data_IF_033156399825
#
_entry.id   IF_033156399825
#
_cell.length_a   1.000
_cell.length_b   1.000
_cell.length_c   1.000
_cell.angle_alpha   90.00
_cell.angle_beta   90.00
_cell.angle_gamma   90.00
#
_symmetry.space_group_name_H-M   'P 1'
#
loop_
_entity.id
_entity.type
_entity.pdbx_description
1 polymer ?
#
# COMPACT_ATOMS: atom_id res chain seq x y z
N UNK A 1 15.75 -4.60 -0.34
CA UNK A 1 13.87 -3.66 0.06
C UNK A 1 13.03 -4.26 -0.29
N UNK A 2 12.11 -3.47 -1.19
CA UNK A 2 10.57 -4.03 -1.32
C UNK A 2 10.51 -5.30 -1.96
N UNK A 3 10.80 -6.09 -2.69
CA UNK A 3 11.12 -7.48 -3.05
C UNK A 3 11.28 -8.54 -1.71
N UNK A 4 12.31 -8.04 -0.60
CA UNK A 4 12.18 -8.62 0.37
C UNK A 4 11.05 -8.77 1.35
N UNK A 5 10.50 -7.35 1.44
CA UNK A 5 8.92 -7.09 1.93
C UNK A 5 7.81 -7.49 1.60
N UNK A 6 7.85 -8.16 -0.03
CA UNK A 6 6.74 -9.17 -0.63
C UNK A 6 7.28 -10.20 -0.30
N UNK A 7 8.77 -10.74 0.04
CA UNK A 7 8.83 -12.24 0.01
C UNK A 7 8.16 -12.50 1.65
N UNK A 8 8.82 -11.97 2.59
CA UNK A 8 7.93 -11.40 3.94
C UNK A 8 6.62 -11.29 4.36
N UNK A 9 5.79 -10.63 3.78
CA UNK A 9 4.61 -11.16 3.46
C UNK A 9 4.05 -12.41 3.05
N UNK A 10 4.55 -12.52 2.22
CA UNK A 10 3.81 -13.99 1.32
C UNK A 10 3.83 -15.04 2.22
N UNK A 11 5.59 -15.03 2.80
CA UNK A 11 6.14 -16.16 4.10
C UNK A 11 4.74 -16.19 5.03
N UNK A 12 4.57 -15.25 5.56
CA UNK A 12 3.81 -15.05 6.47
C UNK A 12 2.48 -15.47 6.41
N UNK A 13 1.80 -14.85 5.18
CA UNK A 13 0.44 -15.29 4.99
C UNK A 13 0.18 -16.46 4.34
N UNK A 14 1.23 -17.33 4.03
CA UNK A 14 1.31 -18.86 3.65
C UNK A 14 1.74 -19.94 5.08
N UNK A 15 2.10 -19.29 6.21
CA UNK A 15 2.26 -19.55 7.53
C UNK A 15 0.98 -19.75 8.12
N UNK A 16 -0.20 -18.87 7.38
CA UNK A 16 -1.10 -18.63 8.47
C UNK A 16 -2.17 -19.63 7.61
N UNK A 17 -2.01 -19.43 6.17
CA UNK A 17 -3.06 -20.81 5.71
C UNK A 17 -2.61 -21.94 5.57
N UNK A 18 -1.68 -22.22 6.17
CA UNK A 18 -1.33 -24.32 6.13
C UNK A 18 -1.21 -24.68 5.11
N UNK A 19 -1.77 -24.56 3.72
CA UNK A 19 -1.92 -24.99 2.93
C UNK A 19 -1.86 -24.98 0.92
N UNK A 20 -2.56 -23.21 1.01
CA UNK A 20 -2.47 -22.81 -0.31
C UNK A 20 -0.93 -22.06 -0.31
N UNK A 21 -0.58 -21.86 -1.45
CA UNK A 21 0.82 -21.12 -1.87
C UNK A 21 0.29 -20.20 -2.44
N UNK A 22 1.49 -19.20 -3.10
CA UNK A 22 1.30 -18.01 -3.99
C UNK A 22 1.86 -18.74 -4.73
N UNK A 23 0.96 -18.09 -6.40
CA UNK A 23 1.02 -18.49 -7.60
C UNK A 23 2.05 -16.97 -7.98
N UNK A 24 2.97 -17.31 -8.64
CA UNK A 24 3.90 -15.99 -8.98
C UNK A 24 3.85 -15.74 -9.82
N UNK A 25 3.80 -14.92 -10.40
CA UNK A 25 3.73 -14.50 -11.97
C UNK A 25 4.54 -12.91 -12.49
N UNK A 26 5.67 -12.95 -12.93
CA UNK A 26 6.51 -11.97 -13.24
C UNK A 26 6.10 -12.11 -14.63
N UNK A 27 6.40 -10.76 -15.11
CA UNK A 27 6.35 -9.66 -16.01
C UNK A 27 7.28 -8.54 -16.69
N UNK A 28 6.99 -8.38 -17.99
CA UNK A 28 7.93 -6.96 -17.99
C UNK A 28 7.05 -6.49 -19.10
N UNK A 29 7.24 -5.33 -19.55
CA UNK A 29 6.68 -4.23 -20.89
C UNK A 29 7.73 -3.61 -21.51
N UNK A 30 7.04 -3.53 -22.83
CA UNK A 30 8.12 -3.49 -23.93
C UNK A 30 8.57 -1.46 -23.85
N UNK A 31 7.79 -0.90 -22.86
CA UNK A 31 8.28 0.38 -22.83
C UNK A 31 8.81 1.04 -21.61
N UNK A 32 9.58 -0.57 -21.01
CA UNK A 32 10.26 -0.53 -19.66
C UNK A 32 9.47 -0.74 -18.57
N UNK A 33 10.28 -1.19 -17.54
CA UNK A 33 9.45 -2.19 -16.59
C UNK A 33 9.25 -3.22 -16.04
N UNK A 34 8.14 -3.51 -15.54
CA UNK A 34 7.83 -4.94 -14.68
C UNK A 34 7.53 -4.83 -13.50
N UNK A 35 7.23 -6.35 -13.49
CA UNK A 35 6.42 -6.44 -11.79
C UNK A 35 6.15 -8.04 -11.74
N UNK A 36 6.17 -8.41 -9.74
CA UNK A 36 5.95 -9.66 -9.73
C UNK A 36 4.73 -9.39 -8.95
N UNK A 37 3.65 -10.31 -9.69
CA UNK A 37 2.53 -10.40 -8.74
C UNK A 37 2.32 -11.57 -8.43
N UNK A 38 1.80 -11.57 -6.81
CA UNK A 38 1.59 -13.17 -6.39
C UNK A 38 0.58 -13.26 -5.81
N UNK A 39 0.01 -13.94 -6.50
CA UNK A 39 -2.27 -14.21 -5.96
C UNK A 39 -2.17 -16.01 -5.46
N UNK A 40 -2.69 -16.04 -3.98
CA UNK A 40 -2.85 -17.25 -3.88
C UNK A 40 -4.70 -17.25 -3.47
N UNK A 41 -4.98 -17.69 -4.19
CA UNK A 41 -7.04 -18.34 -4.19
C UNK A 41 -6.96 -19.30 -3.48
N UNK A 42 -8.08 -19.44 -2.77
CA UNK A 42 -9.23 -20.74 -2.52
C UNK A 42 -8.49 -21.44 -1.21
N UNK A 43 -7.26 -20.96 -0.48
CA UNK A 43 -7.02 -21.58 0.70
C UNK A 43 -7.44 -21.14 1.78
N UNK A 44 -6.94 -22.38 2.82
CA UNK A 44 -7.87 -21.99 3.89
C UNK A 44 -8.37 -21.22 4.88
N UNK A 45 -7.59 -20.18 4.77
CA UNK A 45 -7.68 -19.13 5.76
C UNK A 45 -8.24 -18.26 4.78
N UNK A 46 -7.07 -18.01 3.38
CA UNK A 46 -7.44 -16.83 2.59
C UNK A 46 -8.27 -17.45 1.30
N UNK A 47 -9.48 -16.33 1.60
CA UNK A 47 -10.46 -16.72 -0.24
C UNK A 47 -9.59 -16.21 -1.04
N UNK A 48 -8.58 -15.35 -0.67
CA UNK A 48 -7.75 -14.50 -2.20
C UNK A 48 -7.22 -13.93 -1.48
N UNK A 49 -5.32 -13.99 -1.60
CA UNK A 49 -5.04 -13.08 -0.99
C UNK A 49 -4.04 -12.09 -2.06
N UNK A 50 -3.92 -11.08 -2.67
CA UNK A 50 -3.10 -10.36 -3.40
C UNK A 50 -1.88 -9.51 -3.23
N UNK A 51 -0.12 -10.12 -3.67
CA UNK A 51 0.74 -9.91 -3.21
C UNK A 51 1.67 -8.98 -4.10
N UNK A 52 1.37 -8.36 -4.80
CA UNK A 52 1.92 -7.35 -5.96
C UNK A 52 3.05 -6.04 -5.73
N UNK A 53 4.31 -6.27 -6.63
CA UNK A 53 5.19 -5.01 -6.61
C UNK A 53 5.49 -4.89 -7.90
N UNK A 54 5.44 -3.71 -8.43
CA UNK A 54 5.82 -3.24 -9.68
C UNK A 54 6.72 -2.60 -9.70
N UNK A 55 7.61 -2.54 -10.62
CA UNK A 55 8.97 -1.32 -11.05
C UNK A 55 9.31 -0.91 -12.40
N UNK A 56 8.42 0.27 -12.79
CA UNK A 56 8.25 0.81 -13.79
C UNK A 56 9.41 1.78 -13.82
N UNK A 57 9.94 2.29 -15.23
CA UNK A 57 10.86 3.85 -15.39
C UNK A 57 9.76 4.73 -15.30
N UNK A 58 9.78 5.28 -13.92
CA UNK A 58 8.17 6.44 -13.89
C UNK A 58 7.92 6.02 -12.85
N UNK A 59 7.78 4.55 -11.93
CA UNK A 59 7.13 4.25 -10.66
C UNK A 59 7.44 2.93 -10.16
N UNK A 60 7.30 2.89 -8.53
CA UNK A 60 7.22 1.75 -8.00
C UNK A 60 6.61 1.59 -6.93
N UNK A 61 5.48 0.91 -7.32
CA UNK A 61 4.39 0.23 -6.54
C UNK A 61 4.21 -0.76 -5.75
N UNK A 62 4.15 -1.00 -4.61
CA UNK A 62 3.52 -2.20 -3.94
C UNK A 62 1.86 -2.06 -3.28
N UNK A 63 1.58 -3.08 -3.89
CA UNK A 63 -0.32 -2.77 -3.69
C UNK A 63 -0.42 -4.10 -3.26
N UNK A 64 -1.00 -4.39 -2.38
CA UNK A 64 -1.68 -5.71 -1.30
C UNK A 64 -3.54 -5.52 -0.90
N UNK A 65 -4.08 -6.34 -1.32
CA UNK A 65 -5.26 -6.62 -0.75
C UNK A 65 -6.07 -8.14 -0.57
N UNK A 66 -6.14 -8.36 0.92
CA UNK A 66 -6.21 -9.87 1.74
C UNK A 66 -8.07 -9.72 1.99
N UNK A 67 -8.61 -10.79 1.53
CA UNK A 67 -9.65 -11.52 1.88
C UNK A 67 -10.06 -12.73 2.73
N UNK A 68 -9.74 -12.83 3.84
CA UNK A 68 -10.26 -14.14 4.42
C UNK A 68 -11.53 -14.29 3.72
N UNK A 69 -11.19 -15.81 3.97
CA UNK A 69 -12.60 -16.89 4.15
C UNK A 69 -13.39 -16.63 5.50
N UNK A 70 -13.03 -16.45 6.63
CA UNK A 70 -13.67 -16.14 7.68
C UNK A 70 -14.04 -14.66 7.83
N UNK A 71 -15.69 -14.78 7.76
CA UNK A 71 -16.24 -13.48 7.79
C UNK A 71 -15.59 -12.84 9.36
N UNK A 72 -15.37 -13.55 10.58
CA UNK A 72 -14.43 -12.90 11.78
C UNK A 72 -13.02 -12.81 11.63
N UNK A 73 -12.47 -12.85 9.92
CA UNK A 73 -11.09 -12.33 10.01
C UNK A 73 -11.08 -10.94 9.47
N UNK A 74 -10.13 -10.19 9.21
CA UNK A 74 -10.69 -8.65 8.76
C UNK A 74 -10.16 -8.71 7.37
N UNK A 75 -10.64 -8.22 6.80
CA UNK A 75 -9.71 -7.52 5.14
C UNK A 75 -9.07 -6.38 5.36
N UNK A 76 -7.82 -6.13 5.22
CA UNK A 76 -6.84 -5.82 4.86
C UNK A 76 -6.25 -5.22 3.84
N UNK A 77 -6.12 -3.91 3.70
CA UNK A 77 -5.15 -3.54 1.93
C UNK A 77 -3.87 -2.60 2.46
N UNK A 78 -3.14 -2.55 2.02
CA UNK A 78 -1.96 -1.81 1.98
C UNK A 78 -1.18 -1.09 0.74
N UNK A 79 -0.59 -0.26 0.83
CA UNK A 79 0.19 0.10 -0.36
C UNK A 79 1.42 0.94 -0.03
N UNK A 80 2.54 0.63 -0.81
CA UNK A 80 4.21 1.96 -0.48
C UNK A 80 4.18 2.06 -1.96
N UNK A 81 4.76 3.48 -2.36
CA UNK A 81 5.09 3.52 -3.26
C UNK A 81 6.21 4.83 -3.39
N UNK A 82 6.97 4.53 -4.33
CA UNK A 82 8.18 5.63 -4.13
C UNK A 82 8.13 5.75 -5.92
N UNK A 83 7.78 7.21 -6.14
CA UNK A 83 8.18 8.17 -7.68
C UNK A 83 9.38 9.14 -7.59
N UNK A 84 9.80 9.13 -8.70
CA UNK A 84 11.15 10.17 -8.82
C UNK A 84 10.54 10.97 -10.49
N UNK A 85 10.98 11.76 -10.74
CA UNK A 85 10.92 12.70 -11.77
C UNK A 85 12.71 13.13 -12.05
N UNK A 86 12.91 12.60 -13.26
CA UNK A 86 14.31 13.84 -13.43
C UNK A 86 13.98 15.09 -13.22
N UNK A 87 15.01 16.22 -13.11
CA UNK A 87 15.34 17.21 -13.58
C UNK A 87 15.26 17.36 -15.86
N UNK A 88 14.21 18.23 -15.98
CA UNK A 88 14.29 18.33 -17.56
C UNK A 88 16.15 18.49 -18.24
N UNK A 89 16.34 17.69 -19.07
CA UNK A 89 17.52 17.64 -19.83
C UNK A 89 17.09 17.82 -21.47
N UNK A 90 17.88 19.38 -21.88
CA UNK A 90 18.15 19.71 -23.14
C UNK A 90 17.19 19.75 -23.79
N UNK A 91 16.03 18.96 -23.79
CA UNK A 91 15.03 19.25 -24.91
C UNK A 91 13.44 18.94 -24.08
N UNK A 92 13.45 20.37 -23.73
CA UNK A 92 12.07 20.67 -23.41
C UNK A 92 10.84 20.31 -24.09
N UNK A 93 9.69 19.51 -23.65
CA UNK A 93 8.54 19.84 -23.68
C UNK A 93 8.07 20.83 -23.51
N UNK A 94 7.29 22.20 -23.78
CA UNK A 94 7.46 23.63 -23.95
C UNK A 94 5.52 23.40 -22.63
N UNK A 95 5.46 22.25 -22.81
CA UNK A 95 3.73 21.70 -22.07
C UNK A 95 4.01 21.33 -20.90
N UNK A 96 5.04 20.59 -20.44
CA UNK A 96 5.31 19.13 -19.48
C UNK A 96 6.92 19.71 -18.90
N UNK A 97 7.22 20.49 -19.54
CA UNK A 97 8.69 20.60 -18.94
C UNK A 97 9.15 22.15 -18.11
N UNK A 98 9.28 22.47 -17.15
CA UNK A 98 9.37 23.64 -16.35
C UNK A 98 10.87 23.93 -16.38
N UNK A 99 11.48 24.81 -17.43
CA UNK A 99 12.76 25.22 -17.64
C UNK A 99 13.49 25.14 -15.96
N UNK A 100 14.80 24.37 -15.93
CA UNK A 100 15.53 24.53 -14.14
C UNK A 100 14.44 24.30 -13.67
N UNK A 101 13.40 23.34 -13.25
CA UNK A 101 12.92 22.25 -12.35
C UNK A 101 14.06 21.61 -11.88
N UNK A 102 14.33 21.88 -10.70
CA UNK A 102 15.10 20.14 -9.86
C UNK A 102 14.30 18.84 -9.88
N UNK A 103 15.00 17.68 -9.44
CA UNK A 103 14.66 16.24 -9.72
C UNK A 103 13.41 16.55 -8.79
N UNK A 104 12.51 15.96 -8.80
CA UNK A 104 11.20 15.85 -7.39
C UNK A 104 11.39 14.30 -7.41
N UNK A 105 10.74 13.86 -5.81
CA UNK A 105 10.29 12.69 -5.74
C UNK A 105 9.56 12.60 -4.70
N UNK A 106 8.66 11.99 -4.36
CA UNK A 106 8.27 11.70 -3.05
C UNK A 106 7.41 10.07 -2.84
N UNK A 107 7.34 9.63 -1.68
CA UNK A 107 6.87 8.56 -0.81
C UNK A 107 5.29 8.71 -0.95
N UNK A 108 4.59 7.45 -1.31
CA UNK A 108 3.05 7.81 -1.25
C UNK A 108 3.13 6.37 -0.52
N UNK A 109 1.72 5.92 0.05
CA UNK A 109 1.37 4.59 0.26
C UNK A 109 0.70 4.87 1.84
N UNK A 110 -0.26 3.41 2.42
CA UNK A 110 -0.95 3.51 3.37
C UNK A 110 -1.07 2.04 3.74
N UNK A 111 -1.88 1.95 4.73
CA UNK A 111 -2.88 0.32 5.21
C UNK A 111 -4.03 0.92 5.97
N UNK A 112 -4.95 0.01 5.66
CA UNK A 112 -5.94 -0.10 6.30
C UNK A 112 -7.42 -1.18 6.61
N UNK A 113 -8.10 -1.65 7.20
CA UNK A 113 -8.54 -2.40 7.21
C UNK A 113 -9.91 -2.24 7.69
N UNK A 114 -10.96 -3.27 6.95
CA UNK A 114 -12.32 -3.50 6.41
C UNK A 114 -12.79 -4.72 7.04
N UNK A 115 -12.99 -4.74 8.81
CA UNK A 115 -13.93 -5.69 8.98
C UNK A 115 -15.03 -5.81 8.85
N UNK A 116 -15.49 -7.55 8.71
CA UNK A 116 -16.82 -7.50 8.67
C UNK A 116 -17.51 -7.56 9.44
N UNK A 117 -16.90 -7.89 11.06
CA UNK A 117 -16.95 -7.73 12.53
C UNK A 117 -16.31 -7.08 13.44
N UNK A 118 -17.12 -5.92 13.73
CA UNK A 118 -15.63 -5.01 14.19
C UNK A 118 -15.40 -5.92 15.74
N UNK A 119 -14.66 -6.18 16.15
CA UNK A 119 -13.82 -6.49 17.67
C UNK A 119 -12.87 -4.88 17.90
N UNK A 120 -13.50 -4.64 18.87
CA UNK A 120 -12.85 -3.14 19.38
C UNK A 120 -11.24 -3.62 19.51
N UNK A 121 -10.83 -4.50 20.48
CA UNK A 121 -9.45 -4.89 20.30
C UNK A 121 -8.38 -5.09 19.17
N UNK A 122 -9.33 -5.61 18.30
CA UNK A 122 -7.88 -5.52 16.80
C UNK A 122 -8.03 -4.42 16.37
N UNK A 123 -9.01 -3.08 16.54
CA UNK A 123 -9.24 -1.95 16.23
C UNK A 123 -8.15 -1.15 16.62
N UNK A 124 -8.27 -1.65 18.39
CA UNK A 124 -6.87 -1.11 19.43
C UNK A 124 -5.72 -1.64 18.50
N UNK A 125 -5.38 -2.87 18.23
CA UNK A 125 -4.05 -3.17 18.22
C UNK A 125 -3.99 -2.50 17.01
N UNK A 126 -4.63 -2.87 15.89
CA UNK A 126 -3.96 -2.18 14.48
C UNK A 126 -3.67 -0.67 14.28
N UNK A 127 -4.40 0.27 15.05
CA UNK A 127 -4.58 1.52 15.42
C UNK A 127 -3.10 1.74 16.27
N UNK A 128 -2.55 0.90 17.57
CA UNK A 128 -1.46 1.38 18.38
C UNK A 128 -0.17 0.99 17.57
N UNK A 129 0.23 -0.39 16.80
CA UNK A 129 1.01 -0.70 15.87
C UNK A 129 1.23 0.42 14.80
N UNK A 130 0.44 1.16 14.21
CA UNK A 130 0.68 2.33 13.06
C UNK A 130 0.30 3.34 13.71
N UNK A 131 0.81 3.82 14.90
CA UNK A 131 0.59 4.78 15.73
C UNK A 131 2.32 5.04 16.35
N UNK A 132 2.69 3.51 16.94
CA UNK A 132 3.82 3.38 17.88
C UNK A 132 5.16 3.40 16.48
N UNK A 133 4.88 3.05 14.83
CA UNK A 133 5.59 3.16 13.90
C UNK A 133 5.89 4.75 13.56
N UNK A 134 4.65 5.08 13.07
CA UNK A 134 4.58 6.67 12.98
C UNK A 134 5.60 7.75 14.22
N UNK A 135 5.08 7.42 15.50
CA UNK A 135 5.89 8.09 16.27
C UNK A 135 7.11 8.01 16.49
N UNK A 136 8.02 6.82 15.87
CA UNK A 136 9.27 6.79 15.53
C UNK A 136 10.10 8.03 14.97
N UNK A 137 9.53 8.45 14.12
CA UNK A 137 9.74 9.20 12.82
C UNK A 137 9.18 10.84 13.35
N UNK A 138 8.15 10.88 13.51
CA UNK A 138 7.27 12.39 14.01
C UNK A 138 5.77 11.80 14.51
N UNK A 139 5.42 12.45 16.14
CA UNK A 139 4.21 12.03 16.60
C UNK A 139 3.28 12.56 15.89
N UNK A 140 3.48 13.51 15.16
CA UNK A 140 2.21 14.68 14.03
C UNK A 140 1.90 13.93 13.46
N UNK A 141 2.94 12.51 12.43
CA UNK A 141 2.39 11.58 11.66
C UNK A 141 0.95 10.79 11.83
N UNK A 142 0.85 10.39 13.19
CA UNK A 142 0.00 9.38 12.92
C UNK A 142 -1.72 10.18 12.94
N UNK A 143 -1.84 11.23 14.12
CA UNK A 143 -3.05 11.88 14.10
C UNK A 143 -2.85 12.57 12.22
N UNK A 144 -2.21 13.09 11.75
CA UNK A 144 -2.29 13.91 10.29
C UNK A 144 -2.77 12.55 9.30
N UNK A 145 -1.99 10.93 9.11
CA UNK A 145 -2.32 10.26 8.59
C UNK A 145 -3.47 9.66 8.38
N UNK A 146 -3.66 9.18 9.73
CA UNK A 146 -5.27 8.77 10.41
C UNK A 146 -6.42 9.58 9.60
N UNK A 147 -6.10 10.95 9.93
CA UNK A 147 -7.32 11.89 9.35
C UNK A 147 -7.59 11.40 7.82
N UNK A 148 -6.11 11.79 7.15
CA UNK A 148 -6.33 11.54 5.43
C UNK A 148 -7.01 10.52 4.98
N UNK A 149 -6.47 9.16 5.76
CA UNK A 149 -7.41 7.93 5.36
C UNK A 149 -8.58 7.89 5.57
N UNK A 150 -9.34 8.86 6.91
CA UNK A 150 -10.78 8.80 6.99
C UNK A 150 -11.12 10.03 6.25
N UNK A 151 -10.65 10.55 5.43
CA UNK A 151 -11.12 11.28 4.63
C UNK A 151 -11.20 10.67 3.17
N UNK A 152 -10.29 10.13 2.16
CA UNK A 152 -10.35 9.47 1.41
C UNK A 152 -10.92 8.24 1.48
N UNK A 153 -11.30 7.79 2.67
CA UNK A 153 -12.13 6.46 2.05
C UNK A 153 -13.71 6.61 2.13
N UNK A 154 -14.15 7.91 1.98
CA UNK A 154 -15.63 8.34 2.90
C UNK A 154 -16.26 8.40 1.30
N UNK A 155 -17.14 7.28 1.40
CA UNK A 155 -18.27 7.40 0.03
C UNK A 155 -19.07 8.24 0.43
N UNK A 156 -18.81 9.33 -0.63
CA UNK A 156 -20.10 10.59 0.08
C UNK A 156 -21.79 10.64 -0.11
N UNK A 157 -21.80 9.31 -1.15
CA UNK A 157 -23.38 9.05 -2.09
C UNK A 157 -24.06 8.07 -0.60
N UNK A 158 -23.23 7.51 0.16
CA UNK A 158 -23.85 6.17 1.29
C UNK A 158 -23.67 7.11 2.60
N UNK A 159 -22.92 8.13 2.77
CA UNK A 159 -22.76 8.56 4.02
C UNK A 159 -22.18 7.84 4.81
N UNK A 160 -20.89 7.19 4.29
CA UNK A 160 -20.44 6.03 5.20
C UNK A 160 -19.40 6.02 4.93
N UNK A 161 -18.10 5.46 6.03
CA UNK A 161 -16.65 5.17 5.56
C UNK A 161 -16.61 3.39 4.68
N UNK A 162 -15.15 3.70 3.97
CA UNK A 162 -15.75 2.06 2.98
C UNK A 162 -14.43 1.42 3.94
N UNK A 163 -14.44 2.08 4.98
CA UNK A 163 -13.48 1.51 5.96
C UNK A 163 -14.08 1.76 7.76
N UNK A 164 -13.93 0.88 8.57
CA UNK A 164 -13.71 1.39 10.06
C UNK A 164 -12.99 1.52 10.62
N UNK A 165 -11.85 1.29 9.81
CA UNK A 165 -10.59 1.58 10.71
C UNK A 165 -9.27 1.70 9.86
N UNK A 166 -8.82 3.34 9.86
CA UNK A 166 -8.07 3.28 8.59
C UNK A 166 -6.76 4.21 9.40
N UNK A 167 -5.38 3.92 8.64
CA UNK A 167 -4.44 4.19 8.94
C UNK A 167 -3.10 4.28 8.17
N UNK A 168 -2.61 5.47 8.19
CA UNK A 168 -1.43 5.41 7.14
C UNK A 168 -1.57 6.22 6.26
N UNK A 169 -1.54 7.51 5.31
CA UNK A 169 -0.91 7.38 4.37
C UNK A 169 0.00 8.72 4.07
N UNK A 170 1.43 7.93 3.91
CA UNK A 170 2.46 9.06 4.15
C UNK A 170 2.67 9.03 2.96
N UNK A 171 2.57 10.38 2.66
CA UNK A 171 2.65 11.36 1.86
C UNK A 171 3.80 12.56 1.63
N UNK A 172 5.22 12.07 1.62
CA UNK A 172 6.07 12.68 2.00
C UNK A 172 6.52 13.25 0.74
N UNK A 173 6.54 14.72 0.31
CA UNK A 173 7.17 15.27 -0.73
C UNK A 173 8.09 15.91 -0.58
N UNK A 174 9.36 15.44 -0.64
CA UNK A 174 10.70 16.27 0.12
C UNK A 174 11.33 17.30 -1.41
N UNK A 175 11.19 19.07 -1.36
CA UNK A 175 11.40 19.69 -2.15
C UNK A 175 12.85 19.51 -2.24
N UNK A 176 13.81 19.14 -2.78
CA UNK A 176 15.33 19.36 -2.73
C UNK A 176 15.82 20.22 -4.13
#
# INVERSE_FOLDING_TARGET
>A
MIREVQDSVCCALEQVDAGAKFKKDVWSRPGGGGGISRVLQDGAVWEKAGVNVSVVYGCVMFHQVLHPKNPFAQTLHFNYRYFETDAPKGNLSPEYDTPGAPRQWWFGGGTDLTPSYLFEEDVKHFHSVQKTVCDKFDASFYPRFRKWCDDYFYIKVRKLHFLTCSSCLLSVKCFC
#
